data_IF_537436356167
#
_entry.id   IF_537436356167
#
_cell.length_a   1.000
_cell.length_b   1.000
_cell.length_c   1.000
_cell.angle_alpha   90.00
_cell.angle_beta   90.00
_cell.angle_gamma   90.00
#
_symmetry.space_group_name_H-M   'P 1'
#
loop_
_entity.id
_entity.type
_entity.pdbx_description
1 polymer ?
#
# COMPACT_ATOMS: atom_id res chain seq x y z
N UNK A 1 -17.79 25.97 -4.11
CA UNK A 1 -18.84 24.10 -4.96
C UNK A 1 -19.71 23.89 -4.16
N UNK A 2 -21.07 24.02 -4.75
CA UNK A 2 -22.06 22.60 -4.17
C UNK A 2 -21.65 21.76 -4.23
N UNK A 3 -20.93 20.55 -3.07
CA UNK A 3 -21.19 19.20 -3.05
C UNK A 3 -22.38 18.71 -3.32
N UNK A 4 -22.84 18.45 -4.96
CA UNK A 4 -24.29 17.79 -4.60
C UNK A 4 -24.06 16.58 -4.37
N UNK A 5 -24.94 16.57 -3.04
CA UNK A 5 -24.70 15.31 -1.69
C UNK A 5 -26.17 14.16 -2.11
N UNK A 6 -26.63 14.38 -2.65
CA UNK A 6 -28.14 13.89 -3.14
C UNK A 6 -28.07 12.48 -3.96
N UNK A 7 -28.67 11.54 -3.40
CA UNK A 7 -28.60 10.18 -3.55
C UNK A 7 -29.75 9.58 -4.66
N UNK A 8 -29.81 9.16 -5.57
CA UNK A 8 -31.74 8.67 -5.94
C UNK A 8 -32.10 7.20 -5.14
N UNK A 9 -32.80 6.86 -4.60
CA UNK A 9 -32.99 5.61 -3.73
C UNK A 9 -33.87 4.78 -4.31
N UNK A 10 -34.21 3.32 -4.80
CA UNK A 10 -35.44 2.68 -4.87
C UNK A 10 -35.99 2.87 -3.98
N UNK A 11 -37.09 1.91 -4.01
CA UNK A 11 -38.12 1.77 -2.66
C UNK A 11 -37.86 0.52 -1.85
N UNK A 12 -37.14 -0.29 -2.40
CA UNK A 12 -36.28 -1.25 -1.36
C UNK A 12 -35.47 -0.80 -0.64
N UNK A 13 -34.39 -0.33 -0.84
CA UNK A 13 -33.23 0.86 -0.42
C UNK A 13 -34.05 2.31 0.75
N UNK A 14 -35.11 2.82 0.43
CA UNK A 14 -35.83 3.39 1.36
C UNK A 14 -36.66 2.62 2.27
N UNK A 15 -37.44 1.26 1.69
CA UNK A 15 -37.82 0.97 3.04
C UNK A 15 -36.74 0.04 4.17
N UNK A 16 -35.59 -0.44 3.55
CA UNK A 16 -34.45 -0.85 4.00
C UNK A 16 -34.16 -0.05 5.31
N UNK A 17 -33.56 1.64 4.59
CA UNK A 17 -33.61 2.79 5.55
C UNK A 17 -34.20 3.14 6.82
N UNK A 18 -35.35 2.61 6.26
CA UNK A 18 -36.92 3.38 7.21
C UNK A 18 -36.93 5.10 6.51
N UNK A 19 -36.77 5.35 5.46
CA UNK A 19 -36.94 6.38 5.18
C UNK A 19 -37.62 6.95 4.41
N UNK A 20 -39.07 7.26 5.04
CA UNK A 20 -40.37 7.92 4.87
C UNK A 20 -40.35 9.17 4.02
N UNK A 21 -39.57 10.21 4.01
CA UNK A 21 -39.33 11.45 3.23
C UNK A 21 -39.11 10.76 1.81
N UNK A 22 -39.89 11.89 0.54
CA UNK A 22 -39.43 11.91 -0.95
C UNK A 22 -38.36 12.50 -1.47
N UNK A 23 -37.36 13.16 -0.21
CA UNK A 23 -36.53 14.26 -0.48
C UNK A 23 -35.55 13.34 -0.24
N UNK A 24 -34.83 13.41 -1.76
CA UNK A 24 -33.48 12.74 -2.02
C UNK A 24 -32.58 13.05 -1.06
N UNK A 25 -32.17 11.65 -0.54
CA UNK A 25 -31.51 12.19 1.12
C UNK A 25 -30.14 12.31 0.70
N UNK A 26 -29.38 12.74 1.99
CA UNK A 26 -27.64 13.28 1.52
C UNK A 26 -27.20 12.31 1.91
N UNK A 27 -25.90 11.62 1.62
CA UNK A 27 -25.16 10.83 2.03
C UNK A 27 -24.82 10.30 3.97
N UNK A 28 -24.93 11.73 4.35
CA UNK A 28 -24.89 11.78 6.08
C UNK A 28 -26.46 11.31 6.68
N UNK A 29 -27.47 11.86 5.60
CA UNK A 29 -28.82 11.44 6.20
C UNK A 29 -28.92 9.62 6.23
N UNK A 30 -28.40 9.01 5.02
CA UNK A 30 -28.13 7.21 4.66
C UNK A 30 -27.41 7.18 5.75
N UNK A 31 -26.17 7.33 5.93
CA UNK A 31 -25.30 6.71 7.03
C UNK A 31 -26.15 6.85 8.46
N UNK A 32 -27.09 8.07 9.20
CA UNK A 32 -27.50 7.94 10.03
C UNK A 32 -28.62 6.78 10.22
N UNK A 33 -29.01 6.73 8.95
CA UNK A 33 -30.75 5.80 9.40
C UNK A 33 -30.13 4.65 9.03
N UNK A 34 -28.88 4.38 8.76
CA UNK A 34 -28.41 3.09 8.42
C UNK A 34 -27.91 2.79 9.90
N UNK A 35 -27.03 3.33 10.67
CA UNK A 35 -26.95 3.45 12.02
C UNK A 35 -27.87 3.34 12.94
N UNK A 36 -28.66 4.16 13.19
CA UNK A 36 -30.07 4.13 13.71
C UNK A 36 -31.05 2.93 13.61
N UNK A 37 -31.54 1.79 12.62
CA UNK A 37 -32.36 1.42 12.23
C UNK A 37 -31.34 -0.30 12.16
N UNK A 38 -29.99 -0.11 11.91
CA UNK A 38 -29.28 -1.28 12.13
C UNK A 38 -28.05 -1.61 13.01
N UNK A 39 -27.93 -0.55 13.87
CA UNK A 39 -27.35 -0.77 14.64
C UNK A 39 -26.82 -2.44 15.41
N UNK A 40 -27.58 -2.97 15.73
CA UNK A 40 -27.35 -4.21 16.15
C UNK A 40 -26.61 -5.54 15.28
N UNK A 41 -27.23 -5.13 13.67
CA UNK A 41 -26.82 -5.99 12.58
C UNK A 41 -25.16 -5.47 12.50
N UNK A 42 -24.89 -4.19 12.46
CA UNK A 42 -23.73 -3.47 12.37
C UNK A 42 -22.74 -4.24 13.27
N UNK A 43 -23.19 -4.48 14.88
CA UNK A 43 -22.50 -4.66 15.79
C UNK A 43 -22.13 -6.12 15.82
N UNK A 44 -22.69 -6.65 14.97
CA UNK A 44 -22.74 -8.33 14.77
C UNK A 44 -21.54 -8.25 13.68
N UNK A 45 -21.84 -7.82 12.28
CA UNK A 45 -21.27 -7.81 11.74
C UNK A 45 -19.72 -7.59 12.09
N UNK A 46 -19.66 -6.39 12.52
CA UNK A 46 -18.17 -5.80 13.24
C UNK A 46 -17.22 -6.47 13.90
N UNK A 47 -18.39 -7.24 15.29
CA UNK A 47 -17.51 -8.74 15.56
C UNK A 47 -17.22 -9.63 14.89
N UNK A 48 -17.92 -10.25 13.99
CA UNK A 48 -17.61 -11.38 13.04
C UNK A 48 -16.70 -10.87 12.31
N UNK A 49 -16.21 -9.43 11.83
CA UNK A 49 -15.05 -9.10 11.18
C UNK A 49 -13.92 -9.14 11.91
N UNK A 50 -14.07 -8.73 13.03
CA UNK A 50 -12.75 -8.60 14.13
C UNK A 50 -12.30 -10.08 14.33
N UNK A 51 -13.17 -10.88 14.14
CA UNK A 51 -12.59 -12.39 15.04
C UNK A 51 -12.06 -12.66 13.42
N UNK A 52 -12.70 -12.79 12.41
CA UNK A 52 -11.52 -12.99 11.44
C UNK A 52 -10.01 -12.80 10.78
N UNK A 53 -10.21 -11.17 11.39
CA UNK A 53 -8.85 -10.73 11.28
C UNK A 53 -8.01 -11.10 12.66
N UNK A 54 -8.63 -11.32 13.48
CA UNK A 54 -7.77 -11.71 14.58
C UNK A 54 -7.71 -10.16 15.95
N UNK A 55 -8.06 -11.22 17.17
CA UNK A 55 -7.93 -10.11 18.39
C UNK A 55 -7.30 -8.41 18.15
N UNK A 56 -6.09 -8.48 18.25
CA UNK A 56 -5.15 -7.72 18.11
C UNK A 56 -5.06 -6.39 17.32
N UNK A 57 -5.63 -6.70 16.19
CA UNK A 57 -5.51 -6.05 14.31
C UNK A 57 -6.38 -4.72 14.35
N UNK A 58 -6.90 -4.70 14.47
CA UNK A 58 -8.28 -3.29 14.35
C UNK A 58 -8.96 -3.32 15.63
N UNK A 59 -9.23 -1.66 16.45
CA UNK A 59 -10.10 -1.99 16.72
C UNK A 59 -11.63 -1.47 16.23
N UNK A 60 -12.18 -2.42 17.36
CA UNK A 60 -13.97 -2.37 17.25
C UNK A 60 -14.29 -1.24 16.42
N UNK A 61 -14.12 -0.39 16.85
CA UNK A 61 -15.15 1.45 16.71
C UNK A 61 -14.11 1.62 15.12
N UNK A 62 -13.05 1.08 14.82
CA UNK A 62 -12.54 1.38 13.99
C UNK A 62 -12.90 0.28 12.50
N UNK A 63 -13.52 -0.53 12.59
CA UNK A 63 -14.17 -1.36 12.04
C UNK A 63 -16.12 -1.13 11.97
N UNK A 64 -16.43 -0.42 12.91
CA UNK A 64 -17.75 -0.09 12.94
C UNK A 64 -17.85 1.31 12.33
N UNK A 65 -16.66 2.12 12.05
CA UNK A 65 -16.74 3.65 11.08
C UNK A 65 -16.69 2.77 9.90
N UNK A 66 -15.50 2.30 10.06
CA UNK A 66 -15.57 1.23 8.33
C UNK A 66 -16.62 0.62 7.44
N UNK A 67 -17.50 0.00 8.40
CA UNK A 67 -19.36 0.15 7.94
C UNK A 67 -20.11 1.00 7.42
N UNK A 68 -19.92 1.61 8.30
CA UNK A 68 -20.91 3.17 8.17
C UNK A 68 -20.26 3.85 7.09
N UNK A 69 -18.88 3.72 6.82
CA UNK A 69 -18.78 4.68 5.47
C UNK A 69 -18.70 3.98 4.64
N UNK A 70 -18.85 2.47 4.40
CA UNK A 70 -19.04 1.69 3.24
C UNK A 70 -20.52 1.78 2.69
N UNK A 71 -21.62 1.82 3.42
CA UNK A 71 -22.89 1.77 3.52
C UNK A 71 -23.08 2.27 1.97
N UNK A 72 -23.08 3.44 2.11
CA UNK A 72 -23.06 4.87 1.10
C UNK A 72 -22.77 3.98 0.39
N UNK A 73 -21.63 3.60 -0.37
CA UNK A 73 -20.72 3.04 -1.70
C UNK A 73 -21.46 1.93 -2.36
N UNK A 74 -21.55 0.54 -0.72
CA UNK A 74 -22.26 -0.61 -1.48
C UNK A 74 -24.05 -0.05 -1.58
N UNK A 75 -24.52 0.98 -1.57
CA UNK A 75 -25.92 1.04 -1.97
C UNK A 75 -25.69 1.54 -3.04
N UNK A 76 -24.71 2.61 -3.69
CA UNK A 76 -24.77 3.19 -5.31
C UNK A 76 -24.44 1.96 -5.65
N UNK A 77 -23.07 1.12 -5.53
CA UNK A 77 -22.51 0.18 -6.00
C UNK A 77 -23.98 -1.29 -6.85
N UNK A 78 -25.04 -1.13 -5.76
CA UNK A 78 -25.97 -1.81 -6.07
C UNK A 78 -27.41 -1.10 -7.61
N UNK A 79 -27.64 0.40 -6.76
CA UNK A 79 -28.42 1.05 -8.15
C UNK A 79 -27.88 1.47 -8.94
N UNK A 80 -26.42 1.05 -9.28
CA UNK A 80 -25.36 1.52 -10.76
C UNK A 80 -25.62 -0.04 -11.64
N UNK A 81 -25.70 -0.82 -11.08
CA UNK A 81 -25.21 -2.04 -11.73
C UNK A 81 -26.70 -2.94 -11.83
N UNK A 82 -27.25 -2.55 -13.33
CA UNK A 82 -28.51 -4.13 -13.53
C UNK A 82 -28.13 -5.34 -13.28
N UNK A 83 -27.25 -5.54 -12.82
CA UNK A 83 -26.87 -7.18 -12.80
C UNK A 83 -27.08 -7.39 -11.17
N UNK A 84 -27.05 -6.88 -10.94
CA UNK A 84 -27.04 -6.73 -8.99
C UNK A 84 -28.68 -6.60 -9.22
N UNK A 85 -29.55 -5.61 -9.54
CA UNK A 85 -31.23 -5.47 -9.12
C UNK A 85 -31.84 -6.69 -9.54
N UNK A 86 -31.35 -7.88 -10.15
CA UNK A 86 -31.82 -9.61 -9.46
C UNK A 86 -31.96 -10.09 -8.33
N UNK A 87 -31.10 -9.40 -7.33
CA UNK A 87 -30.45 -10.24 -6.02
C UNK A 87 -31.61 -9.31 -5.04
N UNK A 88 -32.34 -9.57 -4.14
CA UNK A 88 -32.83 -8.77 -3.11
C UNK A 88 -31.77 -7.89 -2.69
N UNK A 89 -32.28 -6.63 -2.69
CA UNK A 89 -30.99 -5.63 -2.01
C UNK A 89 -30.62 -5.60 -1.16
N UNK A 90 -31.29 -6.16 0.32
CA UNK A 90 -30.70 -6.58 1.80
C UNK A 90 -29.98 -7.76 1.89
N UNK A 91 -29.75 -8.66 0.65
CA UNK A 91 -28.76 -10.00 0.65
C UNK A 91 -27.73 -9.10 0.18
N UNK A 92 -27.66 -8.83 -0.99
CA UNK A 92 -26.46 -8.11 -1.54
C UNK A 92 -25.82 -7.15 -0.74
N UNK A 93 -26.64 -6.02 0.19
CA UNK A 93 -25.95 -5.04 0.40
C UNK A 93 -25.55 -5.84 1.42
N UNK A 94 -25.65 -6.34 2.66
CA UNK A 94 -24.63 -7.36 3.92
C UNK A 94 -23.83 -7.90 3.47
N UNK A 95 -23.93 -8.50 2.24
CA UNK A 95 -22.61 -9.35 1.84
C UNK A 95 -21.74 -8.58 1.32
N UNK A 96 -21.66 -8.13 0.28
CA UNK A 96 -20.68 -6.54 -0.47
C UNK A 96 -20.31 -5.65 0.55
N UNK A 97 -21.14 -5.31 1.90
CA UNK A 97 -20.66 -4.31 2.89
C UNK A 97 -19.66 -5.53 3.53
N UNK A 98 -20.04 -6.43 3.81
CA UNK A 98 -18.64 -7.25 5.15
C UNK A 98 -17.54 -7.87 3.94
N UNK A 99 -18.17 -8.09 2.66
CA UNK A 99 -16.91 -8.35 2.21
C UNK A 99 -15.69 -6.97 1.44
N UNK A 100 -16.16 -5.84 1.71
CA UNK A 100 -15.72 -4.48 1.22
C UNK A 100 -15.03 -4.41 2.17
N UNK A 101 -15.73 -4.46 3.29
CA UNK A 101 -15.30 -3.92 4.56
C UNK A 101 -13.70 -5.15 4.98
N UNK A 102 -14.45 -5.85 4.90
CA UNK A 102 -13.12 -7.29 5.38
C UNK A 102 -11.90 -7.01 4.26
N UNK A 103 -11.74 -6.45 2.61
CA UNK A 103 -11.03 -7.01 2.17
C UNK A 103 -10.12 -5.44 2.57
N UNK A 104 -10.60 -4.26 2.94
CA UNK A 104 -10.38 -3.34 2.82
C UNK A 104 -9.33 -3.05 4.66
N UNK A 105 -9.81 -4.54 5.34
CA UNK A 105 -8.48 -4.63 6.37
C UNK A 105 -7.73 -5.51 5.85
N UNK A 106 -7.85 -6.47 5.16
CA UNK A 106 -7.01 -7.61 5.00
C UNK A 106 -5.81 -6.56 3.98
N UNK A 107 -6.39 -5.66 3.24
CA UNK A 107 -5.10 -5.19 2.30
C UNK A 107 -4.25 -4.20 3.37
N UNK A 108 -4.55 -3.73 4.28
CA UNK A 108 -4.08 -3.00 5.25
C UNK A 108 -2.98 -3.86 5.94
N UNK A 109 -3.64 -5.03 6.33
CA UNK A 109 -2.93 -6.14 6.91
C UNK A 109 -1.85 -6.34 6.54
N UNK A 110 -1.94 -6.83 5.66
CA UNK A 110 -0.86 -7.15 4.32
C UNK A 110 0.01 -6.60 4.33
N UNK A 111 0.00 -5.20 4.15
CA UNK A 111 0.78 -3.63 3.83
C UNK A 111 1.55 -3.84 4.80
N UNK A 112 1.33 -4.07 6.71
CA UNK A 112 1.64 -4.36 7.37
C UNK A 112 2.60 -5.40 7.67
N UNK A 113 2.57 -6.67 7.36
CA UNK A 113 3.12 -7.62 7.46
C UNK A 113 3.95 -7.87 6.34
N UNK A 114 4.06 -7.25 5.62
CA UNK A 114 4.85 -6.43 4.18
C UNK A 114 6.38 -5.54 4.55
N UNK A 115 5.64 -4.61 5.20
CA UNK A 115 6.58 -3.99 6.02
C UNK A 115 7.07 -4.45 7.19
N UNK A 116 6.47 -5.18 7.75
CA UNK A 116 7.32 -5.64 9.25
C UNK A 116 8.48 -6.73 8.78
N UNK A 117 7.77 -7.36 7.56
CA UNK A 117 8.87 -8.75 6.79
C UNK A 117 10.02 -8.13 6.08
N UNK A 118 9.72 -6.70 5.15
CA UNK A 118 10.90 -5.66 5.11
C UNK A 118 11.85 -5.71 5.94
N UNK A 119 11.05 -4.84 7.23
CA UNK A 119 12.03 -4.45 8.05
C UNK A 119 12.82 -5.42 9.38
N UNK A 120 12.29 -6.87 9.09
CA UNK A 120 12.77 -7.98 9.91
C UNK A 120 13.98 -8.66 8.66
N UNK A 121 13.74 -8.76 7.59
CA UNK A 121 14.26 -8.88 6.29
C UNK A 121 15.58 -7.93 5.66
N UNK A 122 15.17 -7.15 6.39
CA UNK A 122 16.33 -5.99 6.76
C UNK A 122 16.59 -6.51 7.90
N UNK A 123 17.52 -7.01 8.10
CA UNK A 123 18.24 -7.62 8.55
C UNK A 123 19.43 -6.07 8.44
N UNK A 124 19.40 -5.12 9.23
CA UNK A 124 20.34 -3.85 8.79
C UNK A 124 21.35 -4.85 8.63
N UNK A 125 21.96 -4.91 7.56
CA UNK A 125 23.15 -5.59 7.36
C UNK A 125 24.23 -4.84 8.05
N UNK A 126 24.74 -5.86 9.30
CA UNK A 126 25.95 -4.85 10.05
C UNK A 126 26.44 -4.38 8.94
N UNK A 127 27.18 -4.77 8.18
CA UNK A 127 27.72 -4.32 6.70
C UNK A 127 27.82 -3.31 6.72
N UNK A 128 26.13 -2.62 6.23
CA UNK A 128 25.51 -1.56 5.79
C UNK A 128 25.36 -0.05 6.92
N UNK A 129 25.43 -0.46 8.04
CA UNK A 129 25.17 0.74 9.18
C UNK A 129 26.95 0.58 9.80
N UNK A 130 27.66 -0.33 9.43
CA UNK A 130 29.70 -0.19 9.76
C UNK A 130 29.75 0.60 8.46
N UNK A 131 28.90 0.24 6.99
CA UNK A 131 29.78 1.43 5.85
C UNK A 131 29.11 2.26 5.98
N UNK A 132 27.70 2.87 6.32
CA UNK A 132 27.49 3.93 6.65
C UNK A 132 28.57 4.69 8.03
N UNK A 133 28.51 4.02 8.99
CA UNK A 133 29.26 4.34 10.06
C UNK A 133 31.28 5.09 9.59
N UNK A 134 31.18 3.81 8.76
CA UNK A 134 33.00 4.20 7.85
C UNK A 134 32.81 5.54 7.10
N UNK A 135 31.57 5.54 6.45
CA UNK A 135 31.13 6.36 5.82
C UNK A 135 31.37 7.88 6.32
N UNK A 136 30.45 7.81 7.78
CA UNK A 136 30.48 9.37 8.37
C UNK A 136 32.00 9.62 9.01
N UNK A 137 32.58 8.27 9.46
CA UNK A 137 33.91 8.79 10.04
C UNK A 137 35.29 9.03 8.99
N UNK A 138 34.81 8.98 7.92
CA UNK A 138 35.91 8.84 6.52
C UNK A 138 35.59 10.68 6.08
N UNK A 139 34.79 11.28 6.28
CA UNK A 139 34.76 12.26 5.91
C UNK A 139 35.69 13.62 5.85
N UNK A 140 36.85 13.65 5.42
CA UNK A 140 37.62 14.36 5.04
C UNK A 140 38.25 13.84 3.68
N UNK A 141 37.92 15.21 2.93
CA UNK A 141 37.59 14.82 1.27
C UNK A 141 38.70 13.81 0.10
N UNK A 142 39.80 14.16 0.81
CA UNK A 142 41.44 13.25 0.07
C UNK A 142 40.81 11.65 0.60
N UNK A 143 40.57 11.23 1.61
CA UNK A 143 40.21 9.42 1.95
C UNK A 143 39.25 9.37 1.43
N UNK A 144 38.35 9.58 0.35
CA UNK A 144 37.07 9.07 -0.26
C UNK A 144 37.67 8.55 -1.14
N UNK A 145 38.38 9.32 -2.12
CA UNK A 145 39.09 8.57 -3.13
C UNK A 145 39.77 7.44 -3.22
N UNK A 146 40.61 7.78 -2.03
CA UNK A 146 41.79 6.30 -1.90
C UNK A 146 41.29 5.15 -1.74
N UNK A 147 40.01 5.10 -0.45
CA UNK A 147 39.21 3.84 -0.08
C UNK A 147 38.69 3.61 -1.45
N UNK A 148 37.83 4.32 -2.35
CA UNK A 148 37.36 3.94 -3.38
C UNK A 148 38.15 3.03 -4.31
N UNK A 149 39.46 3.95 -4.37
CA UNK A 149 40.41 2.95 -5.53
C UNK A 149 41.26 1.58 -4.74
N UNK A 150 40.80 1.57 -3.68
CA UNK A 150 41.26 0.21 -2.53
C UNK A 150 40.25 -0.99 -2.37
N UNK A 151 38.72 -0.29 -2.93
CA UNK A 151 37.40 -1.40 -2.81
C UNK A 151 37.46 -1.77 -4.28
N UNK A 152 38.13 -1.04 -5.33
CA UNK A 152 38.36 -0.87 -6.35
C UNK A 152 39.35 -2.47 -6.55
N UNK A 153 40.43 -2.11 -6.17
CA UNK A 153 41.80 -2.88 -6.52
C UNK A 153 41.31 -4.68 -5.35
N UNK A 154 40.35 -4.15 -4.14
CA UNK A 154 40.12 -5.46 -3.55
C UNK A 154 38.73 -5.98 -4.40
N UNK A 155 38.21 -5.22 -5.45
CA UNK A 155 37.15 -6.12 -6.05
C UNK A 155 37.80 -6.58 -7.37
N UNK A 156 38.37 -6.19 -7.97
CA UNK A 156 39.55 -6.54 -9.26
C UNK A 156 38.99 -8.07 -9.65
N UNK A 157 39.47 -8.78 -8.62
CA UNK A 157 39.37 -10.35 -9.01
C UNK A 157 37.95 -10.51 -9.39
N UNK A 158 36.96 -10.23 -8.96
CA UNK A 158 35.62 -10.13 -9.36
C UNK A 158 34.77 -9.74 -10.21
N UNK A 159 35.39 -8.75 -10.60
CA UNK A 159 34.85 -8.14 -11.84
C UNK A 159 35.33 -8.37 -13.47
N UNK A 160 34.53 -8.35 -14.23
CA UNK A 160 34.66 -9.35 -15.85
C UNK A 160 35.67 -7.64 -16.11
N UNK A 161 36.92 -8.07 -17.50
CA UNK A 161 37.24 -7.20 -17.55
C UNK A 161 36.85 -6.02 -18.69
N UNK A 162 35.22 -6.28 -19.26
CA UNK A 162 34.66 -5.11 -19.41
C UNK A 162 34.07 -4.35 -18.32
N UNK A 163 34.23 -4.86 -17.27
CA UNK A 163 33.82 -4.17 -15.83
C UNK A 163 34.47 -2.89 -16.04
N UNK A 164 35.57 -3.59 -15.73
CA UNK A 164 37.55 -3.03 -14.88
C UNK A 164 37.61 -2.02 -16.24
N UNK A 165 37.57 -1.97 -17.47
CA UNK A 165 37.56 -0.88 -18.25
C UNK A 165 36.56 0.05 -17.69
N UNK A 166 34.91 -0.05 -17.68
CA UNK A 166 34.13 0.83 -17.78
C UNK A 166 34.44 1.67 -16.87
N UNK A 167 35.14 0.68 -15.14
CA UNK A 167 35.57 1.64 -14.06
C UNK A 167 36.93 2.59 -14.38
N UNK A 168 37.72 2.04 -15.13
CA UNK A 168 38.74 2.74 -15.41
C UNK A 168 38.70 3.75 -16.35
N UNK A 169 37.51 3.85 -17.40
CA UNK A 169 37.67 5.07 -18.10
C UNK A 169 36.47 6.44 -17.29
N UNK A 170 35.56 5.89 -16.73
CA UNK A 170 35.00 6.51 -15.62
C UNK A 170 36.00 7.31 -14.80
N UNK A 171 36.78 6.80 -13.85
CA UNK A 171 38.25 7.34 -13.12
C UNK A 171 38.75 8.20 -13.98
N UNK A 172 39.08 7.77 -15.12
CA UNK A 172 40.05 9.07 -16.01
C UNK A 172 39.21 10.28 -16.26
N UNK A 173 37.81 10.41 -16.04
CA UNK A 173 36.72 11.31 -16.82
C UNK A 173 36.81 11.41 -18.36
N UNK A 174 37.27 10.03 -18.76
CA UNK A 174 37.41 9.73 -20.14
C UNK A 174 35.22 9.47 -20.71
N UNK A 175 34.85 10.67 -20.91
CA UNK A 175 33.31 10.62 -21.31
C UNK A 175 33.43 8.82 -22.34
N UNK A 176 32.41 8.34 -21.76
CA UNK A 176 32.63 6.38 -21.92
C UNK A 176 31.73 6.91 -23.22
N UNK A 177 32.32 7.43 -24.56
CA UNK A 177 31.71 7.05 -25.58
C UNK A 177 30.96 5.95 -26.49
N UNK A 178 31.85 4.55 -25.69
CA UNK A 178 31.71 3.50 -26.22
C UNK A 178 30.03 2.85 -26.08
N UNK A 179 29.50 3.17 -24.72
CA UNK A 179 28.36 2.45 -23.87
C UNK A 179 27.41 3.22 -24.05
N UNK A 180 26.24 2.67 -24.76
CA UNK A 180 24.73 3.27 -24.43
C UNK A 180 24.85 4.07 -23.01
N UNK A 181 23.99 4.71 -22.57
CA UNK A 181 22.76 4.67 -21.11
C UNK A 181 22.86 3.39 -20.31
N UNK A 182 21.99 2.61 -21.20
CA UNK A 182 21.12 1.39 -20.87
C UNK A 182 22.64 0.46 -20.61
N UNK A 183 23.14 -0.18 -21.32
CA UNK A 183 24.35 -0.64 -20.67
C UNK A 183 24.99 -0.35 -19.48
N UNK A 184 25.35 1.21 -19.77
CA UNK A 184 26.10 1.30 -18.46
C UNK A 184 25.43 1.50 -17.21
N UNK A 185 23.96 1.85 -17.37
CA UNK A 185 23.33 1.67 -15.93
C UNK A 185 22.98 0.12 -15.85
N UNK A 186 23.43 -1.05 -16.73
CA UNK A 186 23.20 -2.54 -16.38
C UNK A 186 25.04 -3.01 -15.74
N UNK A 187 25.95 -2.34 -16.22
CA UNK A 187 27.12 -2.44 -15.78
C UNK A 187 27.23 -2.01 -14.38
N UNK A 188 26.59 -1.11 -14.10
CA UNK A 188 26.78 -0.48 -12.90
C UNK A 188 25.76 -1.46 -11.81
N UNK A 189 24.62 -1.71 -12.14
CA UNK A 189 23.97 -2.82 -11.78
C UNK A 189 24.85 -3.74 -11.15
N UNK A 190 25.21 -4.77 -12.14
CA UNK A 190 26.45 -5.68 -12.42
C UNK A 190 27.34 -5.46 -11.21
N UNK A 191 27.69 -4.09 -11.36
CA UNK A 191 29.40 -4.19 -10.59
C UNK A 191 28.53 -3.85 -8.49
N UNK A 192 27.84 -3.12 -8.91
CA UNK A 192 26.79 -3.17 -6.85
C UNK A 192 26.61 -4.50 -6.78
N UNK A 193 26.02 -5.28 -7.50
CA UNK A 193 25.34 -6.71 -7.47
C UNK A 193 26.81 -7.66 -7.11
N UNK A 194 28.15 -7.25 -7.17
CA UNK A 194 29.21 -7.65 -7.28
C UNK A 194 30.13 -7.47 -5.71
N UNK A 195 29.94 -6.34 -5.64
CA UNK A 195 30.84 -5.25 -4.83
C UNK A 195 29.75 -5.41 -3.12
N UNK A 196 28.32 -5.22 -3.07
CA UNK A 196 27.61 -4.89 -2.21
C UNK A 196 26.33 -5.78 -1.87
N UNK A 197 26.91 -7.67 -2.27
CA UNK A 197 26.34 -8.57 -2.37
C UNK A 197 27.62 -9.50 -1.68
#
# INVERSE_FOLDING_TARGET
MKVNNKIELNDEVLNFLNITNTVKPTKNSIVYHFDLHHFQNIKIIAHKIKRMLGEYSFDFDEIYNKLLQQSVETIQTYLQNEAFKKIQFKLFFWTDLKYKTLNYFNSINNKQFRFERNLSNLNFNKNSLEEIRNHSINLNDKNEKEYLIQLIQKSKNKLSETEQEFIKSFLENKNNLYFTKIKQTQILQKIKSKLFC
#
